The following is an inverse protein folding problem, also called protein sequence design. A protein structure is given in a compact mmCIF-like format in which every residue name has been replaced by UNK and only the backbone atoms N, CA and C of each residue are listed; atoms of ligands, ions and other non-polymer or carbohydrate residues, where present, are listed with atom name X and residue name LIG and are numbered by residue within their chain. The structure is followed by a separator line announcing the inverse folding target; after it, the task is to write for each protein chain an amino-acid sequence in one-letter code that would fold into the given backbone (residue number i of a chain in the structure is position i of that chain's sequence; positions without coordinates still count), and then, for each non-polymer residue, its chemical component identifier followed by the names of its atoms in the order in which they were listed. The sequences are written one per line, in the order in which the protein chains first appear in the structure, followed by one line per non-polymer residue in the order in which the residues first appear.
data_IF_446270471551
#
_entry.id   IF_446270471551
#
_cell.length_a   1.000
_cell.length_b   1.000
_cell.length_c   1.000
_cell.angle_alpha   90.00
_cell.angle_beta   90.00
_cell.angle_gamma   90.00
#
_symmetry.space_group_name_H-M   'P 1'
#
loop_
_entity.id
_entity.type
_entity.pdbx_description
1 polymer ?
#
# COMPACT_ATOMS: atom_id res chain seq x y z
N UNK A 1 -14.11 -10.91 -6.89
CA UNK A 1 -13.01 -10.54 -6.99
C UNK A 1 -11.92 -9.79 -5.70
N UNK A 2 -10.90 -9.29 -5.67
CA UNK A 2 -9.91 -8.57 -4.95
C UNK A 2 -10.18 -6.96 -5.11
N UNK A 3 -10.39 -5.76 -4.65
CA UNK A 3 -9.85 -4.46 -4.80
C UNK A 3 -8.19 -4.33 -4.29
N UNK A 4 -7.42 -3.83 -5.28
CA UNK A 4 -5.90 -3.50 -5.08
C UNK A 4 -5.63 -2.49 -4.52
N UNK A 5 -4.75 -2.14 -3.64
CA UNK A 5 -4.73 -0.72 -3.18
C UNK A 5 -3.10 -0.71 -3.18
N UNK A 6 -2.82 0.23 -3.74
CA UNK A 6 -0.97 0.25 -3.74
C UNK A 6 -0.52 1.54 -2.74
N UNK A 7 0.47 1.48 -2.12
CA UNK A 7 1.46 2.86 -1.67
C UNK A 7 2.65 2.76 -2.25
N UNK A 8 3.14 3.43 -2.91
CA UNK A 8 4.27 4.11 -3.18
C UNK A 8 4.87 4.91 -2.64
N UNK A 9 6.15 4.49 -2.60
CA UNK A 9 7.03 5.26 -1.39
C UNK A 9 8.37 5.45 -1.52
N UNK A 10 9.18 6.26 -0.43
CA UNK A 10 10.33 6.78 -0.88
C UNK A 10 11.53 6.25 -0.54
N UNK A 11 10.75 5.51 1.11
CA UNK A 11 11.62 4.41 1.35
C UNK A 11 11.26 2.68 1.57
N UNK A 12 12.10 1.62 1.88
CA UNK A 12 11.65 0.68 1.81
C UNK A 12 10.49 0.35 2.58
N UNK A 13 9.23 -0.18 2.82
CA UNK A 13 8.83 -0.73 3.75
C UNK A 13 9.10 -2.09 3.80
N UNK A 14 9.92 -1.81 5.22
CA UNK A 14 10.67 -3.27 5.47
C UNK A 14 9.83 -3.87 6.54
N UNK A 15 10.18 -5.28 7.01
CA UNK A 15 9.05 -6.07 7.39
C UNK A 15 8.58 -5.46 8.88
N UNK A 16 9.31 -4.51 9.39
CA UNK A 16 9.20 -4.08 11.24
C UNK A 16 8.69 -3.03 11.01
N UNK A 17 8.82 -2.35 9.85
CA UNK A 17 8.11 -1.34 9.65
C UNK A 17 6.40 -1.53 8.97
N UNK A 18 6.26 -2.73 8.33
CA UNK A 18 4.66 -2.72 7.77
C UNK A 18 4.02 -3.62 9.22
N UNK A 19 5.08 -4.20 10.12
CA UNK A 19 4.34 -4.86 11.27
C UNK A 19 3.91 -3.50 12.36
N UNK A 20 4.92 -2.29 12.33
CA UNK A 20 4.52 -1.19 13.17
C UNK A 20 3.24 -0.75 12.78
N UNK A 21 3.22 -0.69 10.90
CA UNK A 21 2.10 -0.11 10.22
C UNK A 21 0.61 -0.84 11.01
N UNK A 22 0.69 -1.98 10.82
CA UNK A 22 -0.29 -3.15 11.06
C UNK A 22 -1.12 -2.55 12.65
N UNK A 23 -0.28 -2.79 13.75
CA UNK A 23 -0.46 -2.64 15.01
C UNK A 23 -0.61 -1.48 15.38
N UNK A 24 -0.60 -0.29 14.15
CA UNK A 24 -0.97 1.01 14.86
C UNK A 24 -2.26 0.94 13.56
N UNK A 25 -2.76 0.61 12.71
CA UNK A 25 -3.76 0.88 12.19
C UNK A 25 -4.94 -0.22 12.04
N UNK A 26 -4.78 -1.57 12.51
CA UNK A 26 -5.16 -2.51 12.06
C UNK A 26 -5.22 -3.62 13.60
N UNK A 27 -5.19 -2.69 14.65
CA UNK A 27 -4.42 -3.88 16.11
C UNK A 27 -5.72 -5.22 15.91
N UNK A 28 -6.97 -5.33 15.63
CA UNK A 28 -7.44 -6.50 15.58
C UNK A 28 -7.44 -7.43 14.76
N UNK A 29 -6.14 -7.37 13.68
CA UNK A 29 -6.58 -8.26 12.64
C UNK A 29 -5.01 -9.13 13.46
N UNK A 30 -5.17 -10.59 13.01
CA UNK A 30 -4.00 -11.62 13.04
C UNK A 30 -3.24 -11.46 11.41
N UNK A 31 -1.94 -11.26 12.26
CA UNK A 31 -0.56 -12.13 10.42
C UNK A 31 -0.50 -13.50 11.15
N UNK A 32 -0.43 -13.76 9.48
CA UNK A 32 -0.04 -15.08 9.13
C UNK A 32 0.65 -14.40 7.86
N UNK A 33 2.10 -15.36 8.20
CA UNK A 33 3.27 -15.33 6.83
C UNK A 33 2.54 -16.85 6.10
N UNK A 34 2.52 -16.69 4.78
CA UNK A 34 2.08 -17.54 3.85
C UNK A 34 2.99 -17.48 2.33
N UNK A 35 2.67 -18.62 1.39
CA UNK A 35 3.58 -18.40 0.65
C UNK A 35 5.38 -18.34 0.34
N UNK A 36 5.53 -19.12 1.58
CA UNK A 36 7.15 -19.55 1.52
C UNK A 36 7.75 -17.80 2.11
N UNK A 37 6.97 -17.10 2.95
CA UNK A 37 7.31 -16.23 3.45
C UNK A 37 7.32 -14.54 2.32
N UNK A 38 6.48 -14.79 1.00
CA UNK A 38 6.28 -13.44 0.31
C UNK A 38 5.33 -12.96 0.20
N UNK A 39 3.96 -13.59 1.02
CA UNK A 39 2.78 -13.12 1.51
C UNK A 39 2.66 -12.45 3.03
N UNK A 40 2.14 -11.83 3.69
CA UNK A 40 1.22 -11.58 4.61
C UNK A 40 0.15 -11.19 4.78
N UNK A 41 -0.74 -12.18 5.67
CA UNK A 41 -2.12 -12.28 5.60
C UNK A 41 -2.58 -11.89 6.81
N UNK A 42 -3.56 -10.47 6.59
CA UNK A 42 -4.55 -10.34 7.84
C UNK A 42 -5.63 -11.46 8.05
N UNK A 43 -6.05 -11.48 9.08
CA UNK A 43 -6.97 -12.37 9.65
C UNK A 43 -8.14 -11.67 10.45
N UNK A 44 -9.18 -11.51 10.38
CA UNK A 44 -10.26 -11.65 11.68
C UNK A 44 -10.00 -12.62 12.74
N UNK A 45 -10.97 -12.34 13.41
CA UNK A 45 -10.66 -13.32 15.21
C UNK A 45 -11.62 -14.99 14.43
N UNK A 46 -11.89 -14.67 13.36
CA UNK A 46 -12.68 -16.25 12.94
C UNK A 46 -11.91 -16.78 11.85
N UNK A 47 -10.82 -16.02 11.92
CA UNK A 47 -9.80 -16.39 10.94
C UNK A 47 -10.16 -16.69 9.71
N UNK A 48 -11.48 -15.71 8.93
CA UNK A 48 -11.08 -15.24 7.61
C UNK A 48 -10.11 -14.47 7.69
N UNK A 49 -9.66 -14.01 5.89
CA UNK A 49 -8.77 -13.20 5.39
C UNK A 49 -9.49 -12.38 4.85
N UNK A 50 -8.93 -11.31 5.81
CA UNK A 50 -9.13 -9.47 4.98
C UNK A 50 -8.25 -8.82 4.02
N UNK A 51 -7.56 -8.88 4.76
CA UNK A 51 -6.38 -8.72 3.67
C UNK A 51 -5.07 -8.81 3.06
N UNK A 52 -4.22 -9.24 1.79
CA UNK A 52 -3.12 -9.91 1.28
C UNK A 52 -2.08 -9.03 1.52
N UNK A 53 -1.14 -9.03 1.91
CA UNK A 53 0.29 -8.35 1.50
C UNK A 53 1.35 -8.65 0.87
N UNK A 54 2.18 -8.12 -0.37
CA UNK A 54 2.80 -8.78 -0.72
C UNK A 54 4.46 -8.27 -0.48
N UNK A 55 5.23 -8.99 -0.51
CA UNK A 55 6.48 -8.33 -0.74
C UNK A 55 6.63 -6.83 -1.17
N UNK A 56 7.57 -5.86 -0.62
CA UNK A 56 7.58 -4.73 -1.36
C UNK A 56 8.93 -4.88 -2.60
N UNK A 57 8.36 -4.29 -3.78
CA UNK A 57 9.24 -4.07 -4.68
C UNK A 57 9.85 -3.17 -5.21
N UNK A 58 11.02 -3.02 -5.27
CA UNK A 58 12.06 -1.65 -6.07
C UNK A 58 11.60 -1.38 -7.61
N UNK A 59 11.15 -0.52 -7.73
CA UNK A 59 10.82 0.01 -9.15
C UNK A 59 12.10 1.06 -9.64
N UNK A 60 13.16 0.37 -10.60
CA UNK A 60 14.24 1.24 -10.82
C UNK A 60 13.65 2.33 -12.38
N UNK A 61 12.37 2.24 -12.60
CA UNK A 61 11.81 2.72 -13.90
C UNK A 61 10.98 3.84 -12.63
N UNK A 62 10.82 4.97 -12.18
CA UNK A 62 9.83 5.39 -11.43
C UNK A 62 8.75 5.91 -12.88
N UNK A 63 8.60 6.38 -13.99
CA UNK A 63 7.60 6.81 -14.79
C UNK A 63 7.04 5.53 -15.05
N UNK A 64 7.51 3.35 -14.95
CA UNK A 64 6.57 2.81 -14.97
C UNK A 64 5.10 2.77 -13.97
N UNK A 65 5.82 3.61 -12.32
CA UNK A 65 4.60 3.59 -11.70
C UNK A 65 3.48 4.62 -12.08
N UNK A 66 3.53 5.51 -12.62
CA UNK A 66 2.99 6.47 -13.32
C UNK A 66 1.77 5.43 -14.88
N UNK A 67 2.57 4.84 -15.55
CA UNK A 67 2.18 4.35 -16.60
C UNK A 67 0.77 3.30 -15.80
N UNK A 68 1.78 2.63 -14.80
CA UNK A 68 0.66 1.58 -14.01
C UNK A 68 -0.58 1.68 -13.19
N UNK A 69 -0.28 2.95 -12.49
CA UNK A 69 -1.36 3.75 -11.99
C UNK A 69 -2.12 5.15 -12.60
N UNK A 70 -2.16 5.03 -14.08
CA UNK A 70 -2.35 5.49 -14.89
C UNK A 70 -4.38 5.84 -14.70
N UNK A 71 -5.16 6.68 -14.51
CA UNK A 71 -6.13 6.44 -13.41
C UNK A 71 -6.40 6.35 -12.46
N UNK A 72 -5.88 6.49 -11.80
CA UNK A 72 -5.97 6.03 -10.19
C UNK A 72 -5.97 6.97 -9.16
N UNK A 73 -7.32 7.54 -8.35
CA UNK A 73 -6.50 9.12 -7.72
C UNK A 73 -5.64 8.29 -6.41
N UNK A 74 -4.65 9.23 -6.76
CA UNK A 74 -3.53 9.46 -5.87
C UNK A 74 -3.92 10.03 -4.50
N UNK A 75 -3.94 9.50 -3.24
CA UNK A 75 -4.21 10.12 -1.62
C UNK A 75 -3.25 10.36 -1.67
N UNK A 76 -2.63 11.50 -1.26
CA UNK A 76 -1.11 12.35 -0.43
C UNK A 76 -1.35 12.03 1.32
N UNK A 77 -0.55 12.02 2.51
CA UNK A 77 -0.65 11.94 3.18
C UNK A 77 0.15 13.03 4.14
N UNK A 78 -0.75 13.82 4.96
CA UNK A 78 -0.35 14.79 5.37
C UNK A 78 0.88 14.75 6.12
N UNK A 79 1.79 15.54 5.56
CA UNK A 79 3.22 15.61 6.23
C UNK A 79 4.08 14.79 5.50
N UNK A 80 3.96 13.98 4.90
CA UNK A 80 5.17 13.26 3.81
C UNK A 80 5.08 13.94 2.20
N UNK A 81 6.45 13.14 2.25
CA UNK A 81 7.04 13.54 0.63
C UNK A 81 5.85 12.83 -0.40
N UNK A 82 4.97 13.40 -1.34
CA UNK A 82 4.50 13.37 -2.70
C UNK A 82 5.98 12.77 -3.55
N UNK A 83 6.37 11.34 -4.10
CA UNK A 83 6.93 11.42 -4.95
C UNK A 83 6.79 12.19 -6.34
N UNK A 84 7.64 12.45 -6.66
CA UNK A 84 8.26 13.63 -8.19
C UNK A 84 7.34 13.23 -9.08
N UNK A 85 7.22 12.10 -9.53
CA UNK A 85 6.19 10.97 -10.09
C UNK A 85 4.67 11.99 -10.34
N UNK A 86 3.90 11.69 -8.98
CA UNK A 86 2.75 12.26 -8.90
C UNK A 86 2.86 13.90 -8.38
N UNK A 87 3.81 14.57 -8.28
CA UNK A 87 4.18 15.64 -7.96
C UNK A 87 5.00 16.99 -9.13
N UNK A 88 4.20 17.03 -9.74
CA UNK A 88 4.90 17.98 -11.20
C UNK A 88 5.27 19.19 -11.10
N UNK A 89 6.99 19.02 -11.07
CA UNK A 89 7.75 20.59 -10.87
C UNK A 89 8.51 20.17 -9.19
N UNK A 90 8.20 18.96 -8.43
CA UNK A 90 8.75 18.64 -7.28
C UNK A 90 10.33 18.26 -7.43
N UNK A 91 10.52 18.21 -8.14
CA UNK A 91 11.92 17.45 -8.62
C UNK A 91 12.42 16.59 -9.38
N UNK A 92 13.51 15.94 -10.29
CA UNK A 92 13.78 14.86 -11.09
C UNK A 92 13.03 13.57 -10.74
N UNK A 93 11.79 13.26 -11.58
CA UNK A 93 11.64 12.12 -11.29
C UNK A 93 12.00 10.62 -11.46
N UNK A 94 12.97 11.12 -12.35
CA UNK A 94 14.24 10.14 -13.37
C UNK A 94 15.27 9.75 -12.43
N UNK A 95 15.17 9.94 -11.09
CA UNK A 95 16.24 10.32 -10.64
C UNK A 95 15.64 9.02 -8.92
N UNK A 96 14.48 9.21 -8.85
CA UNK A 96 13.79 8.91 -7.46
C UNK A 96 13.49 7.35 -7.34
N UNK A 97 14.40 6.54 -7.03
CA UNK A 97 13.84 5.24 -6.55
C UNK A 97 13.22 5.10 -5.98
N UNK A 98 11.64 4.46 -6.40
CA UNK A 98 10.43 4.00 -5.55
C UNK A 98 10.12 2.74 -4.97
N UNK A 99 9.50 2.77 -4.03
CA UNK A 99 9.20 1.46 -3.52
C UNK A 99 7.48 1.27 -3.77
N UNK A 100 6.78 -0.03 -4.31
CA UNK A 100 5.82 -0.77 -4.34
C UNK A 100 5.35 -1.49 -3.45
N UNK A 101 4.31 -0.98 -2.86
CA UNK A 101 3.86 -2.38 -1.92
C UNK A 101 2.12 -2.25 -2.17
N UNK A 102 2.20 -3.88 -2.52
CA UNK A 102 0.49 -3.71 -2.51
C UNK A 102 -0.16 -4.85 -1.87
N UNK A 103 -1.15 -4.49 -1.71
CA UNK A 103 -1.58 -4.61 -0.95
C UNK A 103 -3.55 -5.34 -1.30
N UNK A 104 -3.74 -6.42 -1.36
CA UNK A 104 -5.42 -7.36 -1.71
C UNK A 104 -6.17 -7.17 -0.68
N UNK A 105 -7.61 -6.87 -0.91
CA UNK A 105 -8.54 -6.64 -0.27
C UNK A 105 -9.32 -8.01 -0.53
N UNK A 106 -9.96 -8.21 0.19
CA UNK A 106 -10.87 -9.66 -0.23
C UNK A 106 -12.53 -8.94 -0.06
N UNK A 107 -12.72 -9.27 -1.75
CA UNK A 107 -14.10 -8.39 -1.57
C UNK A 107 -15.53 -9.04 -0.86
N UNK A 108 -16.11 -8.25 -0.20
CA UNK A 108 -17.71 -9.12 0.29
C UNK A 108 -17.15 -8.72 1.89
N UNK A 109 -16.01 -8.92 2.26
CA UNK A 109 -15.93 -8.87 3.80
C UNK A 109 -16.37 -7.71 4.03
N UNK A 110 -17.21 -7.39 5.52
CA UNK A 110 -17.16 -5.87 5.87
C UNK A 110 -15.89 -5.24 6.35
N UNK A 111 -15.67 -4.06 6.42
CA UNK A 111 -14.35 -3.37 7.21
C UNK A 111 -13.09 -3.55 6.13
N UNK A 112 -13.30 -4.64 5.76
CA UNK A 112 -11.86 -5.17 4.93
C UNK A 112 -11.15 -3.56 4.01
N UNK A 113 -11.87 -3.50 3.32
CA UNK A 113 -11.25 -1.70 2.87
C UNK A 113 -11.34 -0.70 3.50
N UNK A 114 -11.62 -0.59 4.70
CA UNK A 114 -11.32 0.41 5.82
C UNK A 114 -10.29 -0.04 6.73
N UNK A 115 -9.75 -1.27 6.95
CA UNK A 115 -8.78 -1.69 7.06
C UNK A 115 -7.84 -1.30 5.67
N UNK A 116 -7.86 -1.71 4.70
CA UNK A 116 -6.88 -1.53 3.89
C UNK A 116 -6.35 0.17 3.34
N UNK A 117 -7.71 0.94 3.53
CA UNK A 117 -7.39 2.27 3.74
C UNK A 117 -6.24 2.71 4.74
N UNK A 118 -7.07 2.05 6.13
CA UNK A 118 -6.45 2.53 7.45
C UNK A 118 -4.35 2.22 7.22
N UNK A 119 -4.59 1.15 6.88
CA UNK A 119 -3.66 0.32 6.98
C UNK A 119 -1.97 1.29 5.66
N UNK A 120 -2.72 1.17 4.34
CA UNK A 120 -2.12 1.76 3.55
C UNK A 120 -1.50 3.45 3.74
N UNK A 121 -2.32 3.99 4.26
CA UNK A 121 -2.26 5.12 4.89
C UNK A 121 -0.88 5.09 6.03
N UNK A 122 -1.19 4.34 6.75
CA UNK A 122 -0.27 4.35 8.12
C UNK A 122 1.55 4.05 6.98
N UNK A 123 1.05 2.88 6.27
CA UNK A 123 2.46 2.80 5.36
C UNK A 123 3.27 3.80 4.77
N UNK A 124 2.37 4.53 3.97
CA UNK A 124 3.02 5.37 3.35
C UNK A 124 3.36 6.78 4.26
N UNK A 125 2.53 6.93 5.39
CA UNK A 125 3.48 7.84 6.68
C UNK A 125 4.83 7.41 7.21
N UNK A 126 5.08 5.59 7.61
CA UNK A 126 6.03 5.73 7.30
C UNK A 126 7.16 5.17 6.89
N UNK A 127 6.95 5.33 5.37
CA UNK A 127 7.83 5.42 4.40
C UNK A 127 8.15 6.58 3.64
N UNK A 128 7.42 7.53 3.68
CA UNK A 128 7.56 8.94 2.98
C UNK A 128 6.76 8.13 1.44
N UNK A 129 5.49 8.91 1.75
CA UNK A 129 4.38 7.97 0.53
C UNK A 129 3.32 8.49 0.48
N UNK A 130 2.33 8.09 -0.82
CA UNK A 130 1.41 7.97 -1.15
C UNK A 130 0.44 6.28 -1.61
N UNK A 131 -0.63 7.15 -1.55
CA UNK A 131 -1.94 5.74 -1.79
C UNK A 131 -2.41 5.96 -3.22
N UNK A 132 -2.20 5.05 -3.91
CA UNK A 132 -2.99 4.75 -4.68
C UNK A 132 -4.56 4.22 -4.86
N UNK A 133 -5.57 4.60 -4.85
CA UNK A 133 -6.85 3.84 -4.45
C UNK A 133 -7.02 3.16 -5.96
N UNK A 134 -7.83 2.06 -5.47
CA UNK A 134 -8.57 1.07 -6.57
C UNK A 134 -9.43 1.82 -7.56
N UNK A 135 -8.93 0.87 -8.72
CA UNK A 135 -9.28 1.48 -9.71
C UNK A 135 -10.66 1.04 -9.73
N UNK A 136 -12.25 1.35 -9.73
CA UNK A 136 -13.34 1.05 -9.92
C UNK A 136 -14.22 0.81 -8.46
N UNK A 137 -13.43 1.50 -7.79
CA UNK A 137 -14.49 1.81 -6.45
C UNK A 137 -15.48 2.90 -6.19
N UNK A 138 -16.38 2.89 -7.66
CA UNK A 138 -16.72 4.23 -7.87
C UNK A 138 -17.48 3.49 -9.22
N UNK A 139 -19.19 2.98 -8.91
CA UNK A 139 -20.32 2.98 -9.37
C UNK A 139 -21.68 2.15 -8.73
#
# INVERSE_FOLDING_TARGET
MSSDWTVVSLREPDQLTLIEAMVAAVPELHVRQAADDSLLELLDDAGELQLAIELPRLIRVPQEATRLLAGAQISAVPGTTVPAVFAPGSGDPAGQALWWQEIHVRDGVPQAAAHAESLCHEIARRCDGVVALPQGAGA
#
